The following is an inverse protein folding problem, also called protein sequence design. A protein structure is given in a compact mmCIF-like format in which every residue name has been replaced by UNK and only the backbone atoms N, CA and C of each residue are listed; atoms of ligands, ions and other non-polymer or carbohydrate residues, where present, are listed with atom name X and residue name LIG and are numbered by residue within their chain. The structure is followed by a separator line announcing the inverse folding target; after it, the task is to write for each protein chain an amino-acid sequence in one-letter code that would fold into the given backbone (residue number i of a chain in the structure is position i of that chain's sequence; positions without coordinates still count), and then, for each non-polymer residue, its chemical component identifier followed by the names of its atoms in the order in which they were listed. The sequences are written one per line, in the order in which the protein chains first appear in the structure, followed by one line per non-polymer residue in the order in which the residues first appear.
data_IF_755440819941
#
_entry.id   IF_755440819941
#
_cell.length_a   1.000
_cell.length_b   1.000
_cell.length_c   1.000
_cell.angle_alpha   90.00
_cell.angle_beta   90.00
_cell.angle_gamma   90.00
#
_symmetry.space_group_name_H-M   'P 1'
#
loop_
_entity.id
_entity.type
_entity.pdbx_description
1 polymer ?
#
# COMPACT_ATOMS: atom_id res chain seq x y z
N UNK A 1 -4.93 25.73 29.01
CA UNK A 1 -5.55 26.91 28.11
C UNK A 1 -7.00 27.05 29.53
N UNK A 2 -7.71 27.54 29.57
CA UNK A 2 -8.76 27.38 30.54
C UNK A 2 -10.03 27.10 29.63
N UNK A 3 -10.63 26.13 30.63
CA UNK A 3 -12.03 25.60 29.17
C UNK A 3 -13.04 26.35 29.40
N UNK A 4 -13.97 25.66 28.92
CA UNK A 4 -15.65 26.37 29.41
C UNK A 4 -16.13 26.61 30.96
N UNK A 5 -15.91 25.02 31.83
CA UNK A 5 -16.17 25.05 32.73
C UNK A 5 -15.43 26.14 33.73
N UNK A 6 -13.51 26.10 33.46
CA UNK A 6 -13.15 27.15 34.26
C UNK A 6 -13.47 28.87 34.70
N UNK A 7 -14.29 29.00 33.27
CA UNK A 7 -14.72 30.19 33.56
C UNK A 7 -16.18 30.32 34.54
N UNK A 8 -16.63 29.14 33.95
CA UNK A 8 -18.36 29.13 35.17
C UNK A 8 -17.63 28.82 36.39
N UNK A 9 -16.62 28.01 36.73
CA UNK A 9 -16.16 28.17 38.08
C UNK A 9 -15.53 29.57 39.04
N UNK A 10 -14.69 30.12 37.76
CA UNK A 10 -14.51 31.68 37.98
C UNK A 10 -15.06 32.56 38.26
N UNK A 11 -16.16 32.74 37.74
CA UNK A 11 -17.68 33.40 37.71
C UNK A 11 -18.36 32.99 38.74
N UNK A 12 -18.65 31.64 39.08
CA UNK A 12 -19.44 31.50 40.31
C UNK A 12 -19.02 31.70 41.89
N UNK A 13 -17.09 31.66 41.58
CA UNK A 13 -16.38 31.41 42.66
C UNK A 13 -16.27 33.66 43.04
N UNK A 14 -16.20 34.19 41.79
CA UNK A 14 -16.10 35.59 42.05
C UNK A 14 -17.56 36.34 42.94
N UNK A 15 -18.57 35.64 41.97
CA UNK A 15 -19.59 36.14 42.23
C UNK A 15 -20.07 35.75 43.64
N UNK A 16 -19.62 34.29 44.24
CA UNK A 16 -19.77 34.00 45.33
C UNK A 16 -18.73 34.92 46.55
N UNK A 17 -17.86 35.29 45.80
CA UNK A 17 -17.22 35.53 47.08
C UNK A 17 -17.52 37.29 47.14
N UNK A 18 -18.10 38.02 45.76
CA UNK A 18 -18.65 39.77 46.18
C UNK A 18 -19.93 39.56 47.26
N UNK A 19 -20.85 38.52 47.19
CA UNK A 19 -21.33 38.35 47.60
C UNK A 19 -21.65 38.23 49.82
N UNK A 20 -20.61 37.63 49.35
CA UNK A 20 -20.23 37.08 51.08
C UNK A 20 -19.18 38.35 51.71
N UNK A 21 -18.56 38.94 50.60
CA UNK A 21 -18.22 40.53 51.40
C UNK A 21 -18.84 41.55 51.70
N UNK A 22 -19.96 41.42 50.90
CA UNK A 22 -21.03 42.49 50.49
C UNK A 22 -22.45 42.45 52.05
N UNK A 23 -22.69 40.97 51.81
CA UNK A 23 -23.69 40.92 52.63
C UNK A 23 -23.28 40.35 53.88
N UNK A 24 -22.04 39.83 54.14
CA UNK A 24 -21.28 39.17 55.43
C UNK A 24 -21.93 37.58 55.83
N UNK A 25 -22.17 37.14 54.52
CA UNK A 25 -22.41 35.62 55.00
C UNK A 25 -21.60 35.04 54.92
N UNK A 26 -21.17 34.57 56.21
CA UNK A 26 -20.31 33.73 56.21
C UNK A 26 -20.00 32.53 56.04
N UNK A 27 -21.73 31.96 55.65
CA UNK A 27 -22.08 30.76 54.79
C UNK A 27 -21.49 30.42 53.56
N UNK A 28 -21.63 31.51 52.91
CA UNK A 28 -20.68 31.72 51.55
C UNK A 28 -19.37 31.23 51.25
N UNK A 29 -18.99 31.30 51.98
CA UNK A 29 -17.21 30.47 52.13
C UNK A 29 -17.29 29.22 52.30
N UNK A 30 -18.30 28.67 52.98
CA UNK A 30 -18.18 27.31 52.94
C UNK A 30 -18.55 26.56 51.06
N UNK A 31 -19.17 27.40 50.47
CA UNK A 31 -19.17 27.32 49.04
C UNK A 31 -17.45 27.56 48.09
N UNK A 32 -17.32 29.13 48.18
CA UNK A 32 -16.55 29.82 47.91
C UNK A 32 -15.33 28.77 48.26
N UNK A 33 -15.15 28.70 49.26
CA UNK A 33 -13.17 27.69 49.48
C UNK A 33 -13.08 26.67 48.62
N UNK A 34 -14.48 25.65 48.86
CA UNK A 34 -13.92 24.52 48.15
C UNK A 34 -13.90 24.43 46.80
N UNK A 35 -14.49 25.78 45.92
CA UNK A 35 -14.24 25.94 44.98
C UNK A 35 -12.61 26.79 44.38
N UNK A 36 -12.29 27.60 45.15
CA UNK A 36 -10.82 27.94 44.90
C UNK A 36 -10.27 27.29 45.36
N UNK A 37 -10.37 26.02 46.24
CA UNK A 37 -9.58 24.60 46.61
C UNK A 37 -9.40 24.00 45.30
N UNK A 38 -10.35 24.13 44.92
CA UNK A 38 -10.53 23.07 43.42
C UNK A 38 -9.53 23.67 41.84
N UNK A 39 -9.81 24.82 42.17
CA UNK A 39 -9.11 25.40 40.84
C UNK A 39 -7.67 25.63 41.49
N UNK A 40 -7.40 25.62 42.62
CA UNK A 40 -5.78 25.37 42.98
C UNK A 40 -5.36 24.10 43.32
N UNK A 41 -5.58 23.31 42.74
CA UNK A 41 -5.12 21.82 42.86
C UNK A 41 -5.02 21.27 41.44
N UNK A 42 -6.32 21.74 40.61
CA UNK A 42 -6.30 21.21 39.10
C UNK A 42 -5.13 21.72 38.46
N UNK A 43 -4.73 23.75 39.07
CA UNK A 43 -3.93 24.43 38.53
C UNK A 43 -2.65 23.37 38.93
N UNK A 44 -2.35 23.14 40.06
CA UNK A 44 -1.01 22.92 40.27
C UNK A 44 -1.12 21.17 39.76
N UNK A 45 -2.19 20.26 39.73
CA UNK A 45 -1.96 19.41 38.89
C UNK A 45 -1.56 19.31 37.89
N UNK A 46 -2.25 20.18 36.59
CA UNK A 46 -1.85 20.35 35.73
C UNK A 46 -0.41 20.73 35.22
N UNK A 47 0.10 21.72 36.05
CA UNK A 47 1.40 22.19 36.09
C UNK A 47 2.48 21.33 36.53
N UNK A 48 2.12 20.16 37.38
CA UNK A 48 3.26 18.89 37.21
C UNK A 48 3.28 17.98 36.79
N UNK A 49 2.00 17.92 35.68
CA UNK A 49 2.45 17.53 34.36
C UNK A 49 3.05 17.48 33.12
N UNK A 50 4.03 16.43 33.30
CA UNK A 50 4.97 16.39 32.37
C UNK A 50 4.57 16.16 31.05
N UNK A 51 5.40 16.47 29.64
CA UNK A 51 5.69 15.72 28.47
C UNK A 51 5.70 14.46 28.78
N UNK A 52 4.74 13.51 28.17
CA UNK A 52 4.90 11.79 28.22
C UNK A 52 5.99 12.11 26.99
N UNK A 53 6.58 11.00 27.02
CA UNK A 53 7.50 10.14 25.94
C UNK A 53 6.44 9.09 25.37
N UNK A 54 6.70 9.44 24.13
CA UNK A 54 5.75 8.40 22.99
C UNK A 54 6.51 7.30 22.26
N UNK A 55 6.34 6.14 22.19
CA UNK A 55 6.73 5.10 21.91
C UNK A 55 5.84 4.76 20.28
N UNK A 56 6.08 4.50 19.44
CA UNK A 56 4.93 4.15 18.28
C UNK A 56 5.12 3.00 18.01
N UNK A 57 4.64 1.97 17.96
CA UNK A 57 4.56 0.47 17.11
C UNK A 57 3.49 0.65 16.23
N UNK A 58 4.14 0.15 14.67
CA UNK A 58 2.81 0.24 13.57
C UNK A 58 3.84 -1.01 12.96
N UNK A 59 3.20 -1.52 12.52
CA UNK A 59 3.97 -2.15 10.87
C UNK A 59 4.22 -1.35 9.58
N UNK A 60 5.81 -1.89 9.12
CA UNK A 60 6.38 -0.95 8.66
C UNK A 60 5.92 -0.97 6.53
N UNK A 61 4.78 -2.07 6.70
CA UNK A 61 4.57 -2.91 5.33
C UNK A 61 3.05 -3.09 5.61
N UNK A 62 1.73 -2.86 4.65
CA UNK A 62 0.55 -3.35 4.55
C UNK A 62 0.15 -3.07 3.28
N UNK A 63 -0.68 -4.29 3.01
CA UNK A 63 -1.80 -4.19 1.55
C UNK A 63 -2.73 -2.50 1.68
N UNK A 64 -3.11 -2.56 0.49
CA UNK A 64 -4.62 -1.37 0.51
C UNK A 64 -5.63 -2.51 0.73
N UNK A 65 -6.91 -1.57 1.87
CA UNK A 65 -8.14 -1.94 2.33
C UNK A 65 -7.58 -3.21 3.56
N UNK A 66 -6.66 -3.39 3.58
CA UNK A 66 -5.97 -3.88 5.07
C UNK A 66 -6.57 -3.15 6.08
N UNK A 67 -6.16 -3.87 7.39
CA UNK A 67 -6.47 -2.83 8.79
C UNK A 67 -5.58 -3.20 9.62
N UNK A 68 -5.00 -2.33 9.89
CA UNK A 68 -3.92 -2.47 10.51
C UNK A 68 -3.81 -1.89 12.22
N UNK A 69 -3.10 -2.24 13.16
CA UNK A 69 -3.47 -1.86 14.97
C UNK A 69 -1.93 -0.86 14.84
N UNK A 70 -1.94 0.45 15.28
CA UNK A 70 -1.21 0.99 15.42
C UNK A 70 -1.69 1.47 16.83
N UNK A 71 -0.18 0.99 17.76
CA UNK A 71 0.02 1.39 18.85
C UNK A 71 1.03 2.26 19.40
N UNK A 72 0.36 3.05 21.00
CA UNK A 72 0.84 4.55 21.17
C UNK A 72 1.26 4.33 22.72
N UNK A 73 2.27 4.09 22.86
CA UNK A 73 2.54 4.00 24.17
C UNK A 73 3.50 5.00 25.13
N UNK A 74 2.98 5.71 26.03
CA UNK A 74 3.26 6.99 26.56
C UNK A 74 3.78 6.22 28.04
N UNK A 75 5.04 6.71 28.19
CA UNK A 75 5.50 6.77 28.82
C UNK A 75 5.97 8.03 29.99
N UNK A 76 4.97 8.10 30.88
CA UNK A 76 4.60 9.24 31.78
C UNK A 76 4.96 8.72 33.52
N UNK A 77 5.90 9.02 34.52
CA UNK A 77 6.17 8.97 35.78
C UNK A 77 5.22 9.02 36.18
N UNK A 78 4.33 9.97 35.85
CA UNK A 78 3.05 10.57 36.58
C UNK A 78 1.91 10.00 36.25
N UNK A 79 1.00 9.15 35.92
CA UNK A 79 0.11 9.03 34.98
C UNK A 79 -1.26 10.17 34.97
N UNK A 80 -1.56 10.17 34.28
CA UNK A 80 -2.84 11.77 34.32
C UNK A 80 -3.96 11.33 33.20
N UNK A 81 -5.07 11.31 33.42
CA UNK A 81 -6.22 11.28 32.19
C UNK A 81 -5.93 12.39 31.02
N UNK A 82 -6.45 11.84 29.75
CA UNK A 82 -6.12 12.79 28.92
C UNK A 82 -6.75 11.94 27.62
N UNK A 83 -6.72 12.76 26.60
CA UNK A 83 -7.48 12.44 25.34
C UNK A 83 -6.17 12.27 23.93
N UNK A 84 -6.21 11.22 23.94
CA UNK A 84 -5.23 11.21 22.71
C UNK A 84 -6.35 10.71 21.49
N UNK A 85 -5.50 12.31 20.48
CA UNK A 85 -5.97 12.33 18.53
C UNK A 85 -4.59 12.01 18.04
N UNK A 86 -4.92 11.24 16.73
CA UNK A 86 -4.07 10.78 15.93
C UNK A 86 -4.27 10.93 14.90
N UNK A 87 -3.87 12.10 14.58
CA UNK A 87 -4.00 12.80 12.69
C UNK A 87 -3.22 11.87 11.79
N UNK A 88 -3.64 11.46 10.76
CA UNK A 88 -3.43 10.49 9.94
C UNK A 88 -3.37 10.87 8.46
N UNK A 89 -2.81 10.76 7.72
CA UNK A 89 -2.48 11.16 6.09
C UNK A 89 -3.67 10.78 5.51
N UNK A 90 -4.04 11.22 4.19
CA UNK A 90 -5.17 10.76 3.29
C UNK A 90 -5.53 9.15 2.81
N UNK A 91 -4.64 8.87 2.77
CA UNK A 91 -4.09 7.18 2.62
C UNK A 91 -4.61 5.99 3.87
N UNK A 92 -4.94 6.36 5.15
CA UNK A 92 -5.36 5.99 6.28
C UNK A 92 -6.25 6.59 7.11
N UNK A 93 -7.10 5.38 7.06
CA UNK A 93 -8.59 6.04 7.52
C UNK A 93 -8.87 5.14 9.16
N UNK A 94 -9.11 6.31 9.95
CA UNK A 94 -9.59 5.81 11.50
C UNK A 94 -11.29 6.11 11.46
N UNK A 95 -12.04 5.08 11.69
CA UNK A 95 -13.12 5.61 12.02
C UNK A 95 -13.88 5.80 13.56
N UNK A 96 -12.71 5.94 14.31
CA UNK A 96 -13.01 6.59 15.98
C UNK A 96 -12.53 7.49 16.38
N UNK A 97 -13.04 8.02 16.75
CA UNK A 97 -13.01 9.41 17.33
C UNK A 97 -11.37 9.70 18.62
N UNK A 98 -11.21 10.69 19.05
CA UNK A 98 -10.41 11.02 20.16
C UNK A 98 -10.87 9.14 21.26
N UNK A 99 -9.74 9.19 21.65
CA UNK A 99 -9.44 7.98 23.06
C UNK A 99 -9.32 8.75 23.93
N UNK A 100 -10.71 8.62 24.99
CA UNK A 100 -9.82 9.17 26.62
C UNK A 100 -9.61 7.82 27.54
N UNK A 101 -8.61 8.14 27.96
CA UNK A 101 -7.90 7.17 28.41
C UNK A 101 -6.87 7.62 29.82
N UNK A 102 -5.99 6.58 30.53
CA UNK A 102 -4.94 7.35 31.45
C UNK A 102 -3.47 6.91 30.78
N UNK A 103 -3.10 8.39 30.47
CA UNK A 103 -1.48 8.00 29.61
C UNK A 103 -0.47 7.82 30.70
N UNK A 104 0.24 6.55 30.62
CA UNK A 104 1.46 6.42 31.38
C UNK A 104 0.87 4.73 31.87
N UNK A 105 -0.07 4.64 31.71
CA UNK A 105 -0.42 3.17 32.40
C UNK A 105 -1.00 1.99 31.31
N UNK A 106 -1.80 2.54 29.93
CA UNK A 106 -2.59 1.57 29.00
C UNK A 106 -2.31 2.29 27.79
N UNK A 107 -1.06 1.36 26.91
CA UNK A 107 -1.11 1.63 25.63
C UNK A 107 -2.36 2.35 25.22
N UNK A 108 -2.34 2.95 23.61
CA UNK A 108 -3.39 3.28 22.64
C UNK A 108 -3.54 2.54 21.69
N UNK A 109 -4.26 1.61 20.96
CA UNK A 109 -4.74 0.96 20.34
C UNK A 109 -5.42 1.85 19.15
N UNK A 110 -5.19 2.12 17.72
CA UNK A 110 -5.51 2.37 16.82
C UNK A 110 -6.08 1.53 15.42
N UNK A 111 -7.51 1.15 15.45
CA UNK A 111 -7.39 0.33 14.09
C UNK A 111 -7.31 0.69 13.25
N UNK A 112 -6.41 1.27 12.38
CA UNK A 112 -6.92 1.93 11.06
C UNK A 112 -6.48 0.78 9.86
N UNK A 113 -7.24 1.83 8.95
CA UNK A 113 -7.48 0.88 7.45
C UNK A 113 -6.75 1.80 6.41
N UNK A 114 -5.35 0.69 5.55
CA UNK A 114 -5.12 1.53 4.53
C UNK A 114 -5.87 1.92 3.07
N UNK A 115 -6.14 3.05 2.91
CA UNK A 115 -7.05 3.45 1.93
C UNK A 115 -6.30 3.44 0.11
N UNK A 116 -5.05 4.04 0.43
CA UNK A 116 -4.50 4.75 -0.57
C UNK A 116 -2.79 3.66 -0.70
N UNK A 117 -2.12 3.79 -1.74
CA UNK A 117 -0.97 3.24 -1.82
C UNK A 117 0.55 3.74 -1.76
N UNK A 118 1.43 3.62 -1.55
CA UNK A 118 2.75 4.34 -1.14
C UNK A 118 2.86 4.52 0.37
N UNK A 119 3.68 5.38 0.36
CA UNK A 119 4.08 6.13 1.74
C UNK A 119 3.03 6.55 2.28
N UNK A 120 2.67 6.36 3.62
CA UNK A 120 1.49 7.02 4.38
C UNK A 120 2.65 7.56 5.70
N UNK A 121 2.26 8.28 6.01
CA UNK A 121 2.81 9.05 6.99
C UNK A 121 2.15 8.57 8.48
N UNK A 122 2.28 8.34 9.89
CA UNK A 122 1.92 8.13 11.06
C UNK A 122 1.50 9.36 12.18
N UNK A 123 1.29 9.78 12.17
CA UNK A 123 0.64 11.39 12.75
C UNK A 123 0.54 12.81 12.09
N UNK A 124 0.81 14.11 12.90
CA UNK A 124 1.22 14.09 14.94
C UNK A 124 0.16 13.68 15.39
N UNK A 125 0.68 12.60 16.60
CA UNK A 125 -0.21 12.84 17.19
C UNK A 125 -0.15 13.57 18.88
N UNK A 126 -1.62 13.82 19.33
CA UNK A 126 -1.88 15.29 19.96
C UNK A 126 -2.61 14.48 21.72
N UNK A 127 -2.08 14.81 22.73
CA UNK A 127 -2.11 14.40 23.99
C UNK A 127 -2.89 16.11 24.48
N UNK A 128 -3.98 15.28 24.98
CA UNK A 128 -4.63 16.66 25.69
C UNK A 128 -4.83 16.39 27.27
N UNK A 129 -3.89 16.50 28.32
CA UNK A 129 -4.34 16.57 29.59
C UNK A 129 -5.15 17.41 30.03
N UNK A 130 -6.10 16.55 30.99
CA UNK A 130 -7.14 17.78 31.54
C UNK A 130 -6.46 17.30 33.05
N UNK A 131 -7.23 18.11 33.68
CA UNK A 131 -7.29 18.30 35.52
C UNK A 131 -8.42 17.42 35.74
N UNK A 132 -8.54 17.01 36.83
CA UNK A 132 -9.66 15.58 37.49
C UNK A 132 -11.35 16.62 37.57
N UNK A 133 -10.94 17.99 37.35
CA UNK A 133 -12.13 19.11 37.41
C UNK A 133 -12.44 19.14 35.68
N UNK A 134 -11.74 19.49 34.73
CA UNK A 134 -11.80 19.57 33.74
C UNK A 134 -12.05 21.04 33.53
N UNK A 135 -10.74 21.92 34.53
CA UNK A 135 -11.07 23.51 34.22
C UNK A 135 -10.15 23.60 33.16
N UNK A 136 -8.80 23.03 33.33
CA UNK A 136 -7.59 23.22 32.45
C UNK A 136 -7.22 22.15 31.88
N UNK A 137 -6.41 22.78 30.22
CA UNK A 137 -6.06 21.64 29.93
C UNK A 137 -4.34 22.11 29.20
N UNK A 138 -3.74 21.54 28.74
CA UNK A 138 -2.42 20.97 28.61
C UNK A 138 -2.42 19.96 27.09
N UNK A 139 -1.95 20.59 26.05
CA UNK A 139 -1.69 19.46 24.79
C UNK A 139 -0.06 19.67 24.63
N UNK A 140 0.23 18.46 24.71
CA UNK A 140 0.89 17.89 23.78
C UNK A 140 1.21 17.54 22.64
N UNK A 141 1.95 17.78 21.98
CA UNK A 141 2.04 17.34 20.18
C UNK A 141 3.33 16.65 19.94
N UNK A 142 2.76 15.81 19.68
CA UNK A 142 4.54 14.23 19.19
C UNK A 142 4.45 14.64 17.49
N UNK A 143 5.81 15.04 17.23
CA UNK A 143 5.68 14.76 15.57
C UNK A 143 6.21 13.25 15.26
N UNK A 144 5.41 12.59 14.80
CA UNK A 144 6.08 11.17 14.44
C UNK A 144 6.66 11.27 12.75
N UNK A 145 7.66 10.36 12.64
CA UNK A 145 8.76 10.18 11.76
C UNK A 145 7.89 8.59 11.19
N UNK A 146 7.73 7.97 11.50
CA UNK A 146 7.01 6.38 11.28
C UNK A 146 5.70 6.63 10.05
N UNK A 147 6.51 5.67 8.96
CA UNK A 147 5.03 5.66 7.96
C UNK A 147 5.13 3.92 7.34
N UNK A 148 4.09 3.79 7.31
CA UNK A 148 3.22 2.54 6.58
C UNK A 148 3.86 2.83 4.69
N UNK A 149 4.84 1.79 4.54
CA UNK A 149 4.97 1.30 3.03
C UNK A 149 3.03 0.62 2.69
N UNK A 150 2.32 1.55 2.08
CA UNK A 150 1.16 0.30 1.60
C UNK A 150 1.16 -0.23 -0.20
N UNK A 151 1.35 -1.30 0.14
CA UNK A 151 0.99 -1.69 -1.40
C UNK A 151 -0.11 -1.93 -1.79
N UNK A 152 -0.27 -2.24 -3.44
CA UNK A 152 -0.94 -2.09 -4.33
C UNK A 152 -2.05 -3.75 -3.76
N UNK A 153 -3.32 -2.83 -4.26
CA UNK A 153 -4.34 -4.31 -3.97
C UNK A 153 -3.85 -5.53 -5.45
N UNK A 154 -3.39 -6.83 -4.20
CA UNK A 154 -3.01 -7.96 -5.31
C UNK A 154 -4.70 -8.53 -5.25
N UNK A 155 -5.12 -8.84 -6.17
CA UNK A 155 -6.46 -9.62 -6.53
C UNK A 155 -5.80 -11.35 -7.51
N UNK A 156 -6.51 -12.12 -6.98
CA UNK A 156 -6.57 -13.53 -7.34
C UNK A 156 -6.81 -13.48 -8.88
N UNK A 157 -6.01 -13.72 -9.86
CA UNK A 157 -5.77 -13.84 -10.91
C UNK A 157 -5.65 -15.84 -11.33
N UNK A 158 -6.70 -16.41 -12.13
CA UNK A 158 -6.53 -17.55 -12.65
C UNK A 158 -5.22 -18.17 -13.26
N UNK A 159 -4.46 -18.62 -12.84
CA UNK A 159 -3.07 -19.31 -13.44
C UNK A 159 -3.33 -19.85 -14.96
N UNK A 160 -4.36 -20.24 -15.32
CA UNK A 160 -4.77 -20.96 -16.44
C UNK A 160 -4.70 -19.63 -17.70
N UNK A 161 -5.14 -18.62 -17.62
CA UNK A 161 -5.29 -17.14 -18.42
C UNK A 161 -3.73 -16.63 -18.75
N UNK A 162 -2.73 -16.88 -16.94
CA UNK A 162 -1.43 -16.52 -17.35
C UNK A 162 -0.37 -17.15 -17.74
N UNK A 163 -0.74 -18.77 -17.62
CA UNK A 163 -0.21 -19.31 -18.42
C UNK A 163 -0.59 -19.60 -19.99
N UNK A 164 -1.64 -18.98 -20.10
CA UNK A 164 -1.75 -18.77 -22.21
C UNK A 164 -1.34 -17.61 -22.52
N UNK A 165 -1.01 -16.88 -21.68
CA UNK A 165 -1.04 -15.38 -21.98
C UNK A 165 0.94 -15.35 -22.03
N UNK A 166 1.30 -16.47 -21.20
CA UNK A 166 2.85 -17.21 -21.36
C UNK A 166 3.29 -17.54 -22.01
N UNK A 167 2.05 -18.61 -22.79
CA UNK A 167 2.86 -19.28 -23.82
C UNK A 167 2.43 -18.94 -25.31
N UNK A 168 2.01 -17.78 -25.49
CA UNK A 168 1.62 -16.79 -26.69
C UNK A 168 2.82 -15.85 -26.83
N UNK A 169 3.25 -14.91 -25.39
CA UNK A 169 4.34 -14.46 -24.92
C UNK A 169 5.72 -14.73 -25.57
N UNK A 170 6.17 -16.53 -25.19
CA UNK A 170 7.16 -17.30 -25.56
C UNK A 170 6.95 -17.22 -26.64
N UNK A 171 6.02 -17.80 -27.50
CA UNK A 171 5.88 -18.21 -29.30
C UNK A 171 6.34 -16.73 -30.05
N UNK A 172 6.34 -15.59 -29.10
CA UNK A 172 6.90 -14.45 -30.06
C UNK A 172 8.07 -13.88 -29.47
N UNK A 173 8.79 -14.36 -28.72
CA UNK A 173 9.82 -14.09 -27.81
C UNK A 173 10.94 -15.02 -28.49
N UNK A 174 10.91 -16.28 -28.76
CA UNK A 174 11.25 -17.06 -29.67
C UNK A 174 11.42 -16.72 -31.04
N UNK A 175 10.64 -15.92 -31.21
CA UNK A 175 10.76 -15.66 -33.22
C UNK A 175 11.66 -14.12 -32.79
N UNK A 176 11.99 -13.37 -31.45
CA UNK A 176 12.68 -12.22 -31.88
C UNK A 176 14.23 -12.50 -31.28
N UNK A 177 14.25 -13.50 -29.80
CA UNK A 177 15.56 -14.15 -29.59
C UNK A 177 16.05 -15.34 -30.87
N UNK A 178 16.86 -14.49 -32.11
CA UNK A 178 18.11 -14.89 -32.65
C UNK A 178 18.07 -14.46 -34.11
N UNK A 179 19.40 -14.23 -34.23
CA UNK A 179 19.53 -14.36 -35.87
C UNK A 179 21.11 -14.09 -35.69
N UNK A 180 21.78 -14.65 -35.00
CA UNK A 180 22.99 -14.86 -34.91
C UNK A 180 23.33 -16.40 -35.99
N UNK A 181 23.89 -15.92 -37.25
CA UNK A 181 24.16 -16.80 -38.34
C UNK A 181 25.73 -17.14 -38.06
N UNK A 182 25.70 -19.02 -37.78
CA UNK A 182 27.15 -19.37 -37.89
C UNK A 182 27.59 -19.95 -39.44
N UNK A 183 28.54 -20.19 -38.95
CA UNK A 183 29.15 -21.09 -40.74
C UNK A 183 28.48 -22.37 -40.32
N UNK A 184 28.05 -23.22 -41.61
CA UNK A 184 27.75 -24.48 -41.44
C UNK A 184 28.85 -25.33 -41.52
N UNK A 185 28.49 -26.34 -40.43
CA UNK A 185 29.65 -27.51 -40.33
C UNK A 185 28.76 -29.27 -40.36
N UNK A 186 29.69 -30.01 -40.84
CA UNK A 186 28.87 -31.03 -41.53
C UNK A 186 28.53 -31.69 -39.97
N UNK A 187 27.21 -32.05 -40.16
CA UNK A 187 25.99 -32.44 -39.12
C UNK A 187 25.15 -31.95 -38.63
N UNK A 188 25.07 -30.48 -39.35
CA UNK A 188 23.83 -29.57 -38.91
C UNK A 188 22.69 -30.11 -40.03
N UNK A 189 21.51 -29.61 -39.36
CA UNK A 189 20.21 -30.16 -40.42
C UNK A 189 20.21 -28.90 -41.65
N UNK A 190 19.96 -30.03 -42.98
CA UNK A 190 19.94 -29.12 -43.79
C UNK A 190 18.94 -28.17 -43.79
N UNK A 191 17.92 -28.02 -42.74
CA UNK A 191 16.26 -27.20 -42.73
C UNK A 191 17.05 -26.19 -41.62
N UNK A 192 17.78 -26.05 -41.22
CA UNK A 192 18.73 -24.50 -40.41
C UNK A 192 19.30 -23.75 -41.13
N UNK A 193 19.62 -24.06 -42.34
CA UNK A 193 19.90 -23.19 -43.34
C UNK A 193 19.94 -21.72 -43.43
N UNK A 194 20.31 -20.83 -43.47
CA UNK A 194 19.69 -19.22 -44.22
C UNK A 194 19.86 -19.25 -45.75
N UNK A 195 19.16 -19.53 -46.73
CA UNK A 195 19.29 -19.51 -47.67
C UNK A 195 19.74 -18.05 -48.27
N UNK A 196 19.12 -17.14 -47.52
CA UNK A 196 18.94 -15.82 -48.33
C UNK A 196 20.62 -15.21 -47.83
N UNK A 197 21.12 -15.56 -46.69
CA UNK A 197 22.61 -15.14 -46.69
C UNK A 197 23.53 -16.13 -47.12
N UNK A 198 23.24 -17.20 -47.09
CA UNK A 198 24.59 -18.38 -47.98
C UNK A 198 24.31 -18.02 -49.37
N UNK A 199 23.20 -17.29 -49.88
CA UNK A 199 23.21 -16.67 -51.65
C UNK A 199 24.01 -15.89 -51.71
N UNK A 200 24.03 -14.97 -51.05
CA UNK A 200 24.55 -13.60 -51.12
C UNK A 200 26.36 -13.57 -50.80
N UNK A 201 26.79 -14.53 -50.65
CA UNK A 201 28.26 -15.36 -50.41
C UNK A 201 29.06 -16.30 -51.21
N UNK A 202 30.50 -16.12 -51.17
CA UNK A 202 31.59 -17.41 -51.80
C UNK A 202 30.81 -18.55 -52.10
N UNK A 203 30.72 -19.23 -53.05
CA UNK A 203 30.45 -20.74 -53.02
C UNK A 203 31.60 -21.00 -52.13
N UNK A 204 30.29 -21.91 -51.01
CA UNK A 204 31.35 -23.15 -50.08
C UNK A 204 30.61 -22.36 -48.83
N UNK A 205 30.34 -21.04 -48.19
CA UNK A 205 29.82 -20.55 -47.20
C UNK A 205 28.64 -20.60 -47.16
N UNK A 206 27.89 -21.59 -46.42
CA UNK A 206 26.65 -21.99 -45.69
C UNK A 206 26.32 -21.41 -44.64
N UNK A 207 25.54 -20.48 -44.08
CA UNK A 207 25.14 -20.45 -42.41
C UNK A 207 23.71 -21.48 -41.93
N UNK A 208 24.26 -21.42 -40.89
CA UNK A 208 23.06 -22.13 -40.45
C UNK A 208 22.30 -21.46 -39.17
N UNK A 209 21.23 -20.96 -38.55
CA UNK A 209 20.60 -20.52 -37.95
C UNK A 209 21.09 -21.39 -36.43
N UNK A 210 22.06 -21.11 -35.69
CA UNK A 210 21.83 -21.43 -33.84
C UNK A 210 21.04 -21.26 -33.33
N UNK A 211 20.67 -22.17 -32.41
CA UNK A 211 19.80 -21.46 -31.26
C UNK A 211 20.77 -21.63 -30.56
N UNK A 212 20.91 -20.62 -29.38
CA UNK A 212 21.29 -21.10 -28.27
C UNK A 212 20.42 -21.69 -27.05
N UNK A 213 20.52 -22.54 -26.25
CA UNK A 213 19.91 -23.40 -25.58
C UNK A 213 20.12 -22.75 -24.09
N UNK A 214 19.38 -21.61 -23.63
CA UNK A 214 19.42 -20.88 -22.79
C UNK A 214 18.49 -22.16 -21.68
N UNK A 215 19.23 -22.63 -20.30
CA UNK A 215 18.32 -22.75 -19.83
C UNK A 215 17.06 -22.22 -19.08
N UNK A 216 15.70 -22.38 -19.48
CA UNK A 216 14.55 -21.68 -19.74
C UNK A 216 13.88 -21.43 -18.37
N UNK A 217 15.02 -20.79 -17.37
CA UNK A 217 13.92 -20.09 -16.34
C UNK A 217 12.62 -19.22 -17.08
N UNK A 218 11.53 -19.33 -16.82
CA UNK A 218 10.79 -18.93 -17.77
C UNK A 218 10.72 -17.45 -17.39
N UNK A 219 11.32 -16.19 -17.60
CA UNK A 219 10.98 -15.09 -17.02
C UNK A 219 10.49 -13.75 -18.10
N UNK A 220 9.60 -13.43 -17.40
CA UNK A 220 8.50 -12.21 -17.88
C UNK A 220 8.84 -10.84 -17.50
N UNK A 221 9.09 -9.89 -18.76
CA UNK A 221 9.05 -8.71 -18.53
C UNK A 221 7.81 -7.78 -18.67
N UNK A 222 7.15 -7.34 -17.95
CA UNK A 222 6.06 -6.32 -17.54
C UNK A 222 6.97 -4.89 -17.64
N UNK A 223 5.85 -4.51 -18.77
CA UNK A 223 5.95 -2.73 -18.22
C UNK A 223 4.60 -2.09 -18.08
N UNK A 224 4.61 -1.40 -16.54
CA UNK A 224 3.38 -0.89 -16.36
C UNK A 224 3.68 0.69 -16.61
N UNK A 225 2.73 1.13 -17.51
CA UNK A 225 2.37 2.64 -17.38
C UNK A 225 0.98 3.38 -17.01
N UNK A 226 0.96 4.51 -16.85
CA UNK A 226 -0.63 4.88 -16.38
C UNK A 226 0.03 7.05 -16.76
N UNK A 227 -1.68 7.05 -16.67
CA UNK A 227 -1.84 8.32 -17.02
C UNK A 227 -1.94 8.90 -16.08
N UNK A 228 -1.74 10.27 -15.52
CA UNK A 228 -2.89 10.46 -13.92
C UNK A 228 -4.53 10.12 -13.46
N UNK A 229 -4.37 10.24 -12.66
CA UNK A 229 -6.09 9.27 -12.40
C UNK A 229 -5.72 7.76 -12.63
N UNK A 230 -5.35 7.07 -13.29
CA UNK A 230 -4.98 5.57 -13.70
C UNK A 230 -3.67 5.34 -12.67
N UNK A 231 -3.11 5.36 -12.13
CA UNK A 231 -2.25 4.67 -11.56
C UNK A 231 -1.70 3.50 -10.73
N UNK A 232 -3.49 4.13 -9.57
CA UNK A 232 -3.41 2.63 -9.05
C UNK A 232 -3.85 1.89 -9.66
N UNK A 233 -4.96 1.79 -10.40
CA UNK A 233 -5.78 0.75 -11.03
C UNK A 233 -4.44 -0.37 -12.07
N UNK A 234 -3.49 0.69 -12.68
CA UNK A 234 -2.14 -0.05 -13.45
C UNK A 234 -1.52 -0.81 -12.08
N UNK A 235 -1.46 -0.25 -11.22
CA UNK A 235 -0.10 -1.04 -10.22
C UNK A 235 -0.81 -2.18 -9.78
N UNK A 236 -2.31 -1.85 -8.89
CA UNK A 236 -3.06 -2.80 -8.72
C UNK A 236 -3.18 -4.27 -9.92
N UNK A 237 -3.50 -3.71 -11.17
CA UNK A 237 -3.34 -4.58 -12.13
C UNK A 237 -2.52 -5.48 -12.02
N UNK A 238 -0.59 -4.54 -12.40
CA UNK A 238 0.40 -5.04 -12.87
C UNK A 238 0.60 -5.96 -11.53
N UNK A 239 0.70 -5.83 -9.98
CA UNK A 239 0.71 -6.74 -8.90
C UNK A 239 -0.14 -7.84 -8.45
N UNK A 240 -1.53 -7.58 -9.28
CA UNK A 240 -1.81 -8.86 -9.53
C UNK A 240 -1.51 -10.06 -10.41
N UNK A 241 -1.18 -9.27 -12.05
CA UNK A 241 -0.32 -10.00 -13.13
C UNK A 241 1.21 -10.80 -12.44
N UNK A 242 1.59 -10.01 -11.56
CA UNK A 242 2.85 -10.07 -11.33
C UNK A 242 3.09 -11.83 -10.37
N UNK A 243 2.34 -11.25 -8.95
CA UNK A 243 2.02 -12.53 -8.02
C UNK A 243 1.52 -13.77 -8.53
N UNK A 244 0.69 -13.50 -10.03
CA UNK A 244 0.00 -14.93 -10.31
C UNK A 244 1.24 -15.63 -11.14
N UNK A 245 2.00 -14.82 -11.60
CA UNK A 245 3.09 -15.48 -12.27
C UNK A 245 4.20 -16.11 -11.34
N UNK A 246 4.52 -15.56 -10.32
CA UNK A 246 5.31 -15.56 -9.22
C UNK A 246 4.66 -17.09 -8.85
N UNK A 247 3.08 -17.10 -8.54
CA UNK A 247 2.46 -18.08 -8.16
C UNK A 247 2.99 -19.70 -8.94
N UNK A 248 3.23 -19.66 -10.03
CA UNK A 248 3.34 -20.48 -10.73
C UNK A 248 4.86 -20.60 -11.29
N UNK A 249 5.62 -20.29 -10.58
CA UNK A 249 7.18 -20.26 -10.50
C UNK A 249 8.05 -19.54 -12.09
N UNK A 250 7.20 -18.27 -12.25
CA UNK A 250 7.75 -17.88 -13.37
C UNK A 250 8.98 -16.59 -12.79
N UNK A 251 10.14 -15.85 -13.14
CA UNK A 251 10.48 -15.22 -12.46
C UNK A 251 10.29 -13.97 -13.50
N UNK A 252 9.40 -12.68 -12.81
CA UNK A 252 9.08 -11.75 -13.32
C UNK A 252 9.75 -10.41 -13.24
N UNK A 253 10.15 -9.27 -14.59
CA UNK A 253 10.69 -8.61 -14.04
C UNK A 253 9.42 -6.84 -14.30
N UNK A 254 9.58 -6.25 -13.36
CA UNK A 254 8.72 -4.97 -13.66
C UNK A 254 9.39 -3.91 -13.91
N UNK A 255 9.18 -3.19 -14.77
CA UNK A 255 9.57 -1.98 -15.09
C UNK A 255 8.44 -0.85 -15.05
N UNK A 256 8.41 0.19 -14.55
CA UNK A 256 7.75 1.52 -14.24
C UNK A 256 8.44 2.89 -14.60
N UNK A 257 7.58 3.69 -14.68
CA UNK A 257 8.32 5.43 -15.28
C UNK A 257 9.41 5.59 -14.11
N UNK A 258 9.34 5.02 -13.26
CA UNK A 258 9.99 6.00 -12.00
C UNK A 258 11.20 4.53 -11.27
N UNK A 259 11.00 3.52 -11.57
CA UNK A 259 11.91 2.29 -11.12
C UNK A 259 11.68 1.39 -11.92
N UNK A 260 12.69 0.15 -11.56
CA UNK A 260 12.85 -1.35 -12.31
C UNK A 260 13.08 -2.66 -11.23
N UNK A 261 12.69 -3.57 -11.13
CA UNK A 261 12.91 -4.69 -10.80
C UNK A 261 13.57 -5.66 -11.98
N UNK A 262 14.53 -6.07 -11.86
CA UNK A 262 14.70 -7.17 -12.80
C UNK A 262 14.13 -8.73 -12.57
N UNK A 263 14.09 -9.88 -13.58
CA UNK A 263 13.80 -11.04 -12.83
C UNK A 263 15.06 -11.84 -12.09
N UNK A 264 14.91 -12.39 -10.89
CA UNK A 264 15.93 -12.96 -10.30
C UNK A 264 15.79 -14.55 -9.42
N UNK A 265 13.88 -14.87 -9.63
CA UNK A 265 13.88 -15.73 -9.16
C UNK A 265 13.85 -16.05 -7.88
N UNK A 266 14.23 -14.93 -6.79
CA UNK A 266 14.13 -15.21 -5.59
C UNK A 266 13.04 -14.99 -4.90
N UNK A 267 13.28 -15.26 -3.53
CA UNK A 267 11.87 -15.68 -2.36
C UNK A 267 11.49 -13.85 -2.03
N UNK A 268 12.18 -12.87 -2.09
CA UNK A 268 11.70 -11.67 -2.25
C UNK A 268 11.45 -10.90 -2.97
N UNK A 269 11.72 -11.37 -4.33
CA UNK A 269 11.20 -10.69 -5.74
C UNK A 269 9.44 -10.07 -5.42
N UNK A 270 8.85 -11.10 -4.77
CA UNK A 270 7.26 -10.47 -4.89
C UNK A 270 7.34 -9.06 -4.30
N UNK A 271 7.91 -9.08 -2.44
CA UNK A 271 8.04 -7.86 -2.28
C UNK A 271 8.64 -6.78 -2.98
N UNK A 272 10.27 -6.90 -3.84
CA UNK A 272 10.91 -5.80 -4.11
C UNK A 272 9.73 -5.10 -5.46
N UNK A 273 8.84 -5.98 -6.09
CA UNK A 273 8.27 -5.52 -6.98
C UNK A 273 6.96 -4.78 -6.57
N UNK A 274 6.43 -5.50 -5.20
CA UNK A 274 5.13 -4.08 -4.65
C UNK A 274 5.63 -3.50 -3.72
N UNK A 275 6.67 -3.11 -3.81
CA UNK A 275 7.37 -1.99 -3.48
C UNK A 275 7.80 -0.51 -4.21
N UNK A 276 8.10 -1.12 -5.60
CA UNK A 276 8.26 -0.44 -6.74
C UNK A 276 6.94 0.22 -7.11
N UNK A 277 5.68 -0.81 -7.05
CA UNK A 277 4.04 -0.61 -7.64
C UNK A 277 3.58 0.30 -6.66
N UNK A 278 3.95 0.51 -5.41
CA UNK A 278 3.73 1.08 -4.28
C UNK A 278 4.12 2.81 -4.64
N UNK A 279 5.35 2.64 -5.35
CA UNK A 279 5.94 3.79 -5.67
C UNK A 279 5.55 4.83 -7.01
N UNK A 280 4.95 4.05 -7.76
CA UNK A 280 4.84 4.66 -9.27
C UNK A 280 3.89 5.32 -9.20
N UNK A 281 4.55 6.30 -9.99
CA UNK A 281 3.90 7.69 -10.72
C UNK A 281 3.32 7.32 -11.46
N UNK A 282 2.04 8.45 -12.69
CA UNK A 282 2.31 8.45 -13.71
C UNK A 282 3.07 9.08 -14.76
N UNK A 283 3.25 8.06 -15.75
CA UNK A 283 4.23 8.06 -16.80
C UNK A 283 4.27 7.51 -17.90
N UNK A 284 4.88 7.25 -18.49
CA UNK A 284 5.50 6.64 -19.49
C UNK A 284 7.18 5.96 -19.92
N UNK A 285 7.29 4.95 -20.08
CA UNK A 285 8.66 4.11 -19.36
C UNK A 285 9.12 4.20 -21.36
N UNK A 286 10.32 4.34 -21.39
CA UNK A 286 11.51 4.84 -22.42
C UNK A 286 11.38 3.74 -23.21
N UNK A 287 10.96 3.79 -24.92
CA UNK A 287 11.02 3.16 -26.01
C UNK A 287 11.77 1.85 -25.75
N UNK A 288 12.80 2.24 -25.25
CA UNK A 288 14.23 0.94 -25.38
C UNK A 288 13.35 -0.15 -24.67
N UNK A 289 13.70 0.26 -23.18
CA UNK A 289 12.63 -0.46 -22.05
C UNK A 289 11.55 -1.07 -22.63
N UNK A 290 10.38 -0.74 -23.35
CA UNK A 290 8.93 -1.08 -23.56
C UNK A 290 9.43 -1.64 -24.94
N UNK A 291 10.18 -1.93 -25.62
CA UNK A 291 10.47 -3.23 -26.91
C UNK A 291 10.90 -4.11 -26.06
N UNK A 292 11.56 -4.37 -25.33
CA UNK A 292 11.72 -5.68 -24.58
C UNK A 292 10.70 -6.29 -23.67
N UNK A 293 9.49 -5.61 -23.39
CA UNK A 293 8.25 -5.75 -22.69
C UNK A 293 7.66 -7.18 -23.37
N UNK A 294 7.38 -8.15 -22.48
CA UNK A 294 6.41 -9.13 -22.50
C UNK A 294 5.34 -8.94 -22.29
N UNK A 295 4.67 -8.02 -21.69
CA UNK A 295 3.68 -7.64 -21.27
C UNK A 295 3.67 -6.54 -20.79
N UNK A 296 2.42 -5.53 -21.75
CA UNK A 296 2.59 -4.04 -21.21
C UNK A 296 1.11 -4.01 -20.65
N UNK A 297 0.93 -3.41 -19.53
CA UNK A 297 -0.10 -2.66 -18.64
C UNK A 297 -0.49 -1.40 -18.77
N UNK A 298 -1.44 -1.09 -19.55
CA UNK A 298 -1.25 0.45 -19.39
C UNK A 298 -2.77 1.36 -18.63
N UNK A 299 -2.72 2.33 -18.33
CA UNK A 299 -4.00 2.90 -17.89
C UNK A 299 -3.95 4.01 -18.87
N UNK A 300 -4.96 4.52 -19.54
CA UNK A 300 -5.36 5.31 -20.53
C UNK A 300 -6.57 6.46 -19.61
N UNK A 301 -6.43 7.82 -19.68
CA UNK A 301 -7.22 8.65 -19.04
C UNK A 301 -8.83 8.37 -19.46
N UNK A 302 -8.97 8.22 -20.69
CA UNK A 302 -9.97 7.70 -21.59
C UNK A 302 -10.97 6.39 -21.14
N UNK A 303 -9.93 5.76 -20.90
CA UNK A 303 -10.86 3.74 -21.07
C UNK A 303 -10.53 3.99 -19.43
N UNK A 304 -12.18 3.14 -19.03
CA UNK A 304 -12.40 2.74 -17.86
C UNK A 304 -11.38 1.67 -17.19
N UNK A 305 -10.89 0.75 -17.88
CA UNK A 305 -10.28 -0.38 -17.51
C UNK A 305 -8.73 -0.30 -18.09
N UNK A 306 -8.57 -0.87 -16.98
CA UNK A 306 -6.50 -1.18 -17.46
C UNK A 306 -6.10 -2.10 -18.69
N UNK A 307 -5.99 -1.50 -19.42
CA UNK A 307 -5.01 -2.57 -20.92
C UNK A 307 -4.32 -3.02 -20.60
N UNK A 308 -4.09 -4.68 -20.84
CA UNK A 308 -3.09 -5.30 -20.96
C UNK A 308 -2.56 -5.95 -22.67
N UNK A 309 -1.66 -5.91 -22.63
CA UNK A 309 -1.33 -6.26 -24.39
C UNK A 309 -0.13 -7.41 -24.13
N UNK A 310 0.06 -8.49 -24.74
CA UNK A 310 0.84 -9.32 -24.94
C UNK A 310 0.96 -9.46 -26.62
N UNK A 311 2.08 -9.74 -27.04
CA UNK A 311 2.88 -9.80 -28.17
C UNK A 311 1.42 -9.10 -29.27
N UNK A 312 0.39 -9.30 -30.12
CA UNK A 312 -0.68 -8.41 -30.87
C UNK A 312 -2.07 -8.14 -30.19
N UNK A 313 -1.72 -9.09 -29.24
CA UNK A 313 -3.50 -9.02 -28.34
C UNK A 313 -3.46 -8.07 -26.83
N UNK A 314 -4.70 -7.85 -27.21
CA UNK A 314 -5.21 -6.40 -26.47
C UNK A 314 -6.35 -6.78 -25.62
N UNK A 315 -6.28 -6.91 -24.04
CA UNK A 315 -7.68 -7.42 -23.13
C UNK A 315 -7.54 -6.45 -21.88
N UNK A 316 -8.52 -6.53 -21.43
CA UNK A 316 -9.07 -5.81 -20.06
C UNK A 316 -8.40 -6.07 -19.26
N UNK A 317 -8.21 -5.54 -18.20
CA UNK A 317 -7.95 -6.72 -16.94
C UNK A 317 -8.90 -7.18 -16.33
N UNK A 318 -10.77 -6.49 -16.28
CA UNK A 318 -11.50 -7.06 -15.95
C UNK A 318 -11.91 -8.31 -17.07
N UNK A 319 -11.65 -8.51 -18.03
CA UNK A 319 -11.82 -9.46 -18.65
C UNK A 319 -10.55 -10.93 -18.36
N UNK A 320 -9.39 -10.27 -17.72
CA UNK A 320 -8.46 -10.95 -17.58
C UNK A 320 -8.94 -12.18 -15.70
N UNK A 321 -9.56 -11.35 -15.09
CA UNK A 321 -10.09 -11.27 -13.95
C UNK A 321 -11.29 -12.29 -14.21
N UNK A 322 -12.35 -11.81 -14.64
CA UNK A 322 -13.50 -12.47 -15.35
C UNK A 322 -13.50 -13.71 -15.61
N UNK A 323 -12.54 -14.02 -16.23
CA UNK A 323 -12.96 -15.79 -16.83
C UNK A 323 -12.88 -16.85 -16.20
N UNK A 324 -12.94 -16.10 -14.49
CA UNK A 324 -13.21 -16.80 -13.85
C UNK A 324 -14.65 -17.76 -13.72
N UNK A 325 -14.85 -16.93 -14.24
CA UNK A 325 -16.97 -17.64 -14.46
C UNK A 325 -17.54 -18.31 -15.65
N UNK A 326 -16.89 -18.15 -16.64
CA UNK A 326 -17.27 -19.00 -17.74
C UNK A 326 -16.78 -20.41 -17.68
N UNK A 327 -15.27 -20.49 -16.98
CA UNK A 327 -15.04 -22.15 -17.10
C UNK A 327 -15.72 -22.91 -15.75
N UNK A 328 -16.22 -22.15 -14.46
CA UNK A 328 -16.90 -22.71 -13.77
C UNK A 328 -18.01 -23.29 -14.09
N UNK A 329 -18.69 -22.10 -14.61
CA UNK A 329 -20.25 -22.33 -14.58
C UNK A 329 -20.61 -23.46 -15.99
N UNK A 330 -19.50 -23.77 -16.83
CA UNK A 330 -19.64 -25.51 -17.69
C UNK A 330 -19.19 -26.22 -16.83
N UNK A 331 -18.54 -26.79 -15.68
CA UNK A 331 -17.99 -27.72 -15.24
C UNK A 331 -19.40 -27.97 -13.92
N UNK A 332 -19.81 -26.85 -13.41
CA UNK A 332 -21.38 -27.14 -13.35
C UNK A 332 -22.53 -27.99 -13.38
N UNK A 333 -22.96 -27.76 -14.63
CA UNK A 333 -23.66 -28.34 -15.94
C UNK A 333 -23.22 -29.88 -15.83
N UNK A 334 -22.05 -30.43 -16.06
CA UNK A 334 -21.67 -31.58 -16.46
C UNK A 334 -22.72 -32.49 -15.34
N UNK A 335 -22.52 -31.88 -14.30
CA UNK A 335 -22.62 -32.77 -12.93
C UNK A 335 -24.44 -33.09 -12.66
N UNK A 336 -25.04 -32.60 -13.62
CA UNK A 336 -26.23 -32.76 -13.32
C UNK A 336 -27.29 -33.57 -14.02
N UNK A 337 -26.56 -34.15 -15.01
CA UNK A 337 -26.62 -34.90 -16.43
C UNK A 337 -27.13 -36.17 -16.28
N UNK A 338 -27.21 -36.53 -15.36
CA UNK A 338 -27.86 -37.78 -15.32
C UNK A 338 -28.11 -38.89 -14.20
N UNK A 339 -29.23 -39.22 -13.89
CA UNK A 339 -30.20 -39.95 -13.28
C UNK A 339 -31.43 -39.53 -12.48
N UNK A 340 -32.65 -39.95 -13.51
CA UNK A 340 -33.90 -40.98 -13.19
C UNK A 340 -35.13 -40.65 -14.25
N UNK A 341 -35.52 -42.27 -14.59
CA UNK A 341 -35.98 -42.91 -13.39
C UNK A 341 -35.92 -44.41 -13.22
#
# INVERSE_FOLDING_TARGET
MLTRRAWVFITVSVAGFALAASFGARSLNAVVAPLLVAILVGFIQLKRTKRPQLDVSAPNVGSREEAVTITLDFDAPDPFAGTVDLELADGLEYDGGPIETSIGETAVEFDVRLTKRGEQAIGPVRVVAEDVFGLFERTFTHQIRESILVFPRVEPVDGVTTARALEDSHTNAARREFDQLREYQAGDPLRDIHWKSSAKRPVGEMFVRQFEPQEESQQIRIVAEANAGRVDAVADATASIAAALLDIGVSVGVTTPDGHVGPDGSTDQRTRILTVLAHMESGQVHERERAHADLLVRGLTDQRDVTIRWGRDTMSFDEFTSRRGRTSALDGVRADGGEKP
#
